data_IF_954984059794
#
_entry.id   IF_954984059794
#
_cell.length_a   1.000
_cell.length_b   1.000
_cell.length_c   1.000
_cell.angle_alpha   90.00
_cell.angle_beta   90.00
_cell.angle_gamma   90.00
#
_symmetry.space_group_name_H-M   'P 1'
#
loop_
_entity.id
_entity.type
_entity.pdbx_description
1 polymer ?
#
# COMPACT_ATOMS: atom_id res chain seq x y z
N UNK A 1 -3.55 13.52 -7.79
CA UNK A 1 -3.26 12.05 -6.74
C UNK A 1 -2.03 12.83 -5.74
N UNK A 2 -1.57 14.16 -5.46
CA UNK A 2 -0.82 15.14 -4.44
C UNK A 2 -1.53 14.67 -3.12
N UNK A 3 -3.12 14.81 -3.07
CA UNK A 3 -3.90 15.53 -2.50
C UNK A 3 -3.90 13.88 -1.55
N UNK A 4 -4.23 13.13 -1.89
CA UNK A 4 -4.34 11.72 -1.35
C UNK A 4 -3.45 11.35 -0.67
N UNK A 5 -1.61 10.85 -1.17
CA UNK A 5 -0.47 10.80 -0.50
C UNK A 5 -0.31 12.61 0.91
N UNK A 6 -0.41 13.00 0.60
CA UNK A 6 -0.28 14.12 1.41
C UNK A 6 -1.01 13.66 2.92
N UNK A 7 -2.70 13.26 2.53
CA UNK A 7 -3.67 13.07 3.80
C UNK A 7 -3.15 11.89 4.28
N UNK A 8 -2.52 10.56 3.38
CA UNK A 8 -2.11 9.41 4.02
C UNK A 8 -0.61 9.97 5.04
N UNK A 9 0.27 10.89 4.63
CA UNK A 9 1.14 10.97 5.68
C UNK A 9 0.65 11.94 7.04
N UNK A 10 0.01 12.60 6.78
CA UNK A 10 -0.70 13.21 8.16
C UNK A 10 -1.53 12.07 8.91
N UNK A 11 -1.54 11.23 8.55
CA UNK A 11 -2.93 10.03 8.60
C UNK A 11 -1.66 8.63 9.80
N UNK A 12 -0.94 8.65 9.22
CA UNK A 12 0.54 7.79 9.31
C UNK A 12 1.31 8.67 10.97
N UNK A 13 1.18 9.74 10.73
CA UNK A 13 1.95 10.32 11.48
C UNK A 13 1.32 10.26 13.22
N UNK A 14 -0.24 10.48 12.95
CA UNK A 14 -0.86 10.43 14.29
C UNK A 14 -0.98 8.64 15.20
N UNK A 15 -0.56 7.71 14.15
CA UNK A 15 -0.88 6.50 14.15
C UNK A 15 0.31 5.87 14.99
N UNK A 16 1.45 6.20 15.15
CA UNK A 16 2.53 5.95 15.41
C UNK A 16 3.00 5.05 15.99
N UNK A 17 2.86 4.00 14.84
CA UNK A 17 3.18 2.80 14.46
C UNK A 17 3.33 2.12 13.14
N UNK A 18 4.24 0.67 12.87
CA UNK A 18 4.17 0.73 11.41
C UNK A 18 3.14 -0.15 11.22
N UNK A 19 2.51 0.03 10.33
CA UNK A 19 1.29 -0.30 9.24
C UNK A 19 1.57 -0.86 8.53
N UNK A 20 0.83 -2.73 8.55
CA UNK A 20 0.98 -3.69 7.05
C UNK A 20 -0.21 -3.34 6.42
N UNK A 21 -0.32 -3.66 5.50
CA UNK A 21 -1.34 -3.28 4.68
C UNK A 21 -1.33 -4.70 3.49
N UNK A 22 -2.51 -5.47 3.60
CA UNK A 22 -2.05 -5.86 2.70
C UNK A 22 -3.38 -6.92 1.35
N UNK A 23 -2.95 -6.69 0.32
CA UNK A 23 -3.90 -6.88 -0.86
C UNK A 23 -4.16 -8.73 -1.18
N UNK A 24 -5.43 -8.49 -1.59
CA UNK A 24 -5.76 -10.33 -1.76
C UNK A 24 -6.03 -10.13 -3.37
N UNK A 25 -5.65 -9.88 -4.03
CA UNK A 25 -6.32 -9.66 -5.69
C UNK A 25 -5.25 -9.22 -5.96
N UNK A 26 -4.65 -10.79 -7.26
CA UNK A 26 -4.20 -10.44 -8.17
C UNK A 26 -3.84 -9.30 -8.99
N UNK A 27 -4.83 -8.68 -9.53
CA UNK A 27 -4.80 -7.22 -10.17
C UNK A 27 -4.49 -6.22 -9.28
N UNK A 28 -4.86 -6.24 -8.39
CA UNK A 28 -3.84 -5.23 -7.28
C UNK A 28 -2.38 -5.03 -7.22
N UNK A 29 -1.86 -6.21 -7.27
CA UNK A 29 -0.52 -6.62 -7.17
C UNK A 29 0.12 -6.22 -8.31
N UNK A 30 -0.36 -6.86 -9.49
CA UNK A 30 0.15 -5.71 -10.90
C UNK A 30 -0.36 -4.07 -10.97
N UNK A 31 -0.85 -3.84 -10.54
CA UNK A 31 -1.36 -2.02 -10.24
C UNK A 31 -0.45 -1.56 -9.36
N UNK A 32 -0.73 -2.15 -8.45
CA UNK A 32 0.47 -1.82 -7.26
C UNK A 32 2.51 -1.85 -7.87
N UNK A 33 2.93 -2.69 -8.65
CA UNK A 33 4.13 -3.07 -9.03
C UNK A 33 4.01 -1.49 -10.18
N UNK A 34 3.29 -2.26 -11.06
CA UNK A 34 3.33 -1.27 -12.54
C UNK A 34 3.38 0.23 -12.27
N UNK A 35 2.58 0.90 -11.28
CA UNK A 35 2.23 2.65 -10.75
C UNK A 35 3.23 2.77 -10.24
N UNK A 36 4.06 1.64 -9.22
CA UNK A 36 5.54 2.26 -8.24
C UNK A 36 4.26 2.56 -6.64
N UNK A 37 2.84 2.45 -6.94
CA UNK A 37 2.40 2.39 -5.61
C UNK A 37 3.44 2.03 -3.91
N UNK A 38 3.70 1.45 -4.19
CA UNK A 38 4.63 1.09 -3.10
C UNK A 38 6.06 2.35 -2.85
N UNK A 39 6.25 3.03 -3.93
CA UNK A 39 7.58 3.84 -3.49
C UNK A 39 7.06 5.30 -3.29
N UNK A 40 6.05 5.56 -3.77
CA UNK A 40 5.26 6.86 -2.99
C UNK A 40 4.52 6.61 -1.61
N UNK A 41 4.10 5.23 -1.08
CA UNK A 41 4.00 5.55 0.27
C UNK A 41 5.07 6.01 1.62
N UNK A 42 4.46 6.64 2.36
CA UNK A 42 5.23 6.49 4.02
C UNK A 42 5.67 5.27 4.06
N UNK A 43 7.45 5.41 4.71
CA UNK A 43 8.29 4.31 4.63
C UNK A 43 7.38 3.29 6.15
N UNK A 44 6.35 4.28 7.27
CA UNK A 44 5.52 3.88 8.02
C UNK A 44 4.59 2.46 7.46
N UNK A 45 4.30 2.60 6.47
CA UNK A 45 3.31 1.53 6.00
C UNK A 45 3.87 0.79 5.15
N UNK A 46 4.04 -0.55 5.16
CA UNK A 46 4.61 -1.65 4.45
C UNK A 46 2.92 -2.85 4.13
N UNK A 47 3.41 -2.38 2.42
CA UNK A 47 2.26 -3.46 1.68
C UNK A 47 2.79 -4.93 1.57
N UNK A 48 1.70 -5.62 1.80
CA UNK A 48 1.92 -6.97 1.43
C UNK A 48 1.01 -7.67 0.27
N UNK A 49 1.42 -8.95 -0.51
CA UNK A 49 0.46 -9.42 -1.28
C UNK A 49 0.65 -10.56 -0.89
N UNK A 50 -1.07 -10.51 -0.60
CA UNK A 50 -1.64 -12.31 0.45
C UNK A 50 -1.50 -13.05 -1.08
N UNK A 51 -2.74 -14.21 -0.92
CA UNK A 51 -3.24 -15.11 -1.16
C UNK A 51 -4.38 -14.69 -2.56
N UNK A 52 -3.96 -13.85 -3.47
CA UNK A 52 -5.49 -13.00 -4.56
C UNK A 52 -5.03 -13.32 -5.75
N UNK A 53 -4.83 -14.78 -6.21
CA UNK A 53 -5.37 -15.61 -7.14
C UNK A 53 -5.82 -16.76 -6.85
N UNK A 54 -6.81 -17.41 -7.40
CA UNK A 54 -7.63 -18.59 -7.13
C UNK A 54 -7.30 -19.80 -7.50
N UNK A 55 -5.99 -19.57 -8.34
CA UNK A 55 -5.05 -20.55 -8.74
C UNK A 55 -3.86 -20.86 -8.97
N UNK A 56 -3.22 -20.08 -7.64
CA UNK A 56 -1.47 -20.16 -7.74
C UNK A 56 -0.84 -21.31 -6.64
#
# INVERSE_FOLDING_TARGET
MKNVIERIKKLTETIHRPIKLMEVCGTHTVAIFRFGVRDVLPNEIKMLSGPGCPVC
#
